data_IF_065302202816
#
_entry.id   IF_065302202816
#
_cell.length_a   1.000
_cell.length_b   1.000
_cell.length_c   1.000
_cell.angle_alpha   90.00
_cell.angle_beta   90.00
_cell.angle_gamma   90.00
#
_symmetry.space_group_name_H-M   'P 1'
#
loop_
_entity.id
_entity.type
_entity.pdbx_description
1 polymer ?
#
# COMPACT_ATOMS: atom_id res chain seq x y z
N UNK A 1 -6.58 -9.62 -60.44
CA UNK A 1 -6.37 -8.85 -59.79
C UNK A 1 -7.24 -8.00 -58.71
N UNK A 2 -8.43 -8.82 -58.04
CA UNK A 2 -8.94 -8.01 -56.89
C UNK A 2 -8.85 -9.00 -55.21
N UNK A 3 -8.64 -10.24 -55.55
CA UNK A 3 -8.60 -11.10 -54.18
C UNK A 3 -7.79 -10.79 -53.13
N UNK A 4 -6.39 -10.16 -53.72
CA UNK A 4 -5.41 -10.02 -52.73
C UNK A 4 -5.92 -8.70 -52.02
N UNK A 5 -6.40 -8.16 -52.44
CA UNK A 5 -6.63 -6.85 -51.15
C UNK A 5 -7.90 -6.98 -50.14
N UNK A 6 -8.77 -8.17 -50.75
CA UNK A 6 -9.84 -8.37 -49.78
C UNK A 6 -8.92 -9.68 -48.53
N UNK A 7 -8.53 -10.21 -49.49
CA UNK A 7 -7.45 -11.15 -47.88
C UNK A 7 -6.80 -10.23 -47.06
N UNK A 8 -6.34 -8.96 -47.66
CA UNK A 8 -5.38 -8.21 -46.80
C UNK A 8 -6.36 -7.42 -45.94
N UNK A 9 -7.53 -6.92 -45.96
CA UNK A 9 -8.72 -6.24 -45.62
C UNK A 9 -9.19 -6.77 -44.46
N UNK A 10 -9.49 -8.56 -44.95
CA UNK A 10 -9.83 -9.64 -43.90
C UNK A 10 -8.90 -9.63 -42.73
N UNK A 11 -7.45 -9.84 -43.12
CA UNK A 11 -6.14 -9.94 -42.25
C UNK A 11 -6.13 -9.03 -41.08
N UNK A 12 -6.31 -7.73 -41.78
CA UNK A 12 -6.29 -6.31 -41.28
C UNK A 12 -7.38 -6.18 -39.76
N UNK A 13 -9.17 -7.02 -40.40
CA UNK A 13 -10.06 -6.65 -39.50
C UNK A 13 -9.77 -7.89 -38.60
N UNK A 14 -8.56 -9.10 -38.58
CA UNK A 14 -8.86 -10.26 -37.99
C UNK A 14 -7.50 -9.77 -36.41
N UNK A 15 -7.23 -8.96 -36.76
CA UNK A 15 -5.33 -8.42 -35.82
C UNK A 15 -6.77 -7.38 -34.67
N UNK A 16 -7.55 -6.75 -35.77
CA UNK A 16 -8.84 -5.75 -34.75
C UNK A 16 -8.77 -6.65 -33.53
N UNK A 17 -9.66 -7.72 -33.71
CA UNK A 17 -10.17 -8.59 -32.74
C UNK A 17 -9.20 -9.75 -31.50
N UNK A 18 -8.41 -9.52 -31.74
CA UNK A 18 -7.31 -10.09 -31.10
C UNK A 18 -6.66 -9.61 -29.93
N UNK A 19 -7.02 -7.91 -29.76
CA UNK A 19 -6.24 -7.58 -28.89
C UNK A 19 -7.46 -7.72 -27.69
N UNK A 20 -7.47 -8.78 -27.07
CA UNK A 20 -8.16 -9.45 -25.70
C UNK A 20 -7.34 -8.94 -24.74
N UNK A 21 -8.13 -7.60 -24.35
CA UNK A 21 -7.57 -7.28 -22.68
C UNK A 21 -7.47 -8.44 -22.10
N UNK A 22 -6.00 -8.77 -22.05
CA UNK A 22 -5.58 -10.02 -20.47
C UNK A 22 -5.38 -8.73 -19.30
N UNK A 23 -6.93 -8.01 -18.71
CA UNK A 23 -6.87 -7.67 -17.25
C UNK A 23 -6.25 -8.83 -16.65
N UNK A 24 -5.08 -8.94 -15.98
CA UNK A 24 -5.16 -9.05 -15.18
C UNK A 24 -5.66 -8.99 -13.67
N UNK A 25 -6.24 -9.47 -12.81
CA UNK A 25 -7.15 -9.38 -12.21
C UNK A 25 -6.79 -8.30 -10.75
N UNK A 26 -5.49 -7.30 -11.48
CA UNK A 26 -4.79 -6.18 -10.65
C UNK A 26 -5.75 -4.96 -10.41
N UNK A 27 -6.20 -4.72 -9.42
CA UNK A 27 -6.64 -3.41 -9.35
C UNK A 27 -6.06 -2.00 -9.77
N UNK A 28 -6.71 -1.34 -9.62
CA UNK A 28 -6.33 -0.14 -10.24
C UNK A 28 -5.38 0.47 -9.11
N UNK A 29 -4.32 1.03 -9.41
CA UNK A 29 -3.31 1.95 -8.30
C UNK A 29 -4.37 2.49 -7.25
N UNK A 30 -5.19 3.55 -7.52
CA UNK A 30 -6.22 4.36 -7.01
C UNK A 30 -6.77 3.04 -5.97
N UNK A 31 -7.55 2.10 -6.51
CA UNK A 31 -7.93 0.98 -5.40
C UNK A 31 -6.97 0.38 -4.59
N UNK A 32 -5.59 0.23 -4.76
CA UNK A 32 -5.00 -0.49 -4.43
C UNK A 32 -4.59 0.04 -3.04
N UNK A 33 -4.32 2.06 -2.96
CA UNK A 33 -4.49 2.79 -2.05
C UNK A 33 -4.84 2.82 -1.18
N UNK A 34 -6.46 2.32 -1.71
CA UNK A 34 -7.62 2.16 -0.62
C UNK A 34 -7.37 1.07 0.13
N UNK A 35 -7.22 -0.20 -0.28
CA UNK A 35 -6.98 -1.22 0.44
C UNK A 35 -5.88 -1.07 1.12
N UNK A 36 -4.91 -0.77 1.34
CA UNK A 36 -3.64 -0.55 2.31
C UNK A 36 -3.87 0.67 2.96
N UNK A 37 -4.51 1.43 2.98
CA UNK A 37 -5.43 2.27 3.65
C UNK A 37 -5.89 1.54 4.79
N UNK A 38 -7.19 0.45 4.50
CA UNK A 38 -7.82 -0.34 5.48
C UNK A 38 -7.13 -0.62 6.12
N UNK A 39 -6.51 -1.56 5.81
CA UNK A 39 -5.19 -2.73 6.32
C UNK A 39 -4.23 -1.92 7.59
N UNK A 40 -3.80 -0.82 6.77
CA UNK A 40 -3.19 0.22 7.82
C UNK A 40 -3.84 0.35 9.11
N UNK A 41 -5.18 0.69 8.90
CA UNK A 41 -6.25 1.07 10.01
C UNK A 41 -6.32 -0.17 10.80
N UNK A 42 -6.69 -1.36 10.11
CA UNK A 42 -7.29 -2.54 11.31
C UNK A 42 -5.60 -2.91 11.59
N UNK A 43 -4.26 -3.06 11.23
CA UNK A 43 -3.15 -2.87 11.59
C UNK A 43 -3.03 -1.85 13.12
N UNK A 44 -3.08 -0.72 12.32
CA UNK A 44 -3.13 1.01 13.93
C UNK A 44 -4.35 0.22 15.22
N UNK A 45 -5.43 -0.23 14.74
CA UNK A 45 -6.22 -0.55 15.93
C UNK A 45 -6.58 -1.91 16.47
N UNK A 46 -6.03 -2.39 15.94
CA UNK A 46 -6.46 -3.78 16.42
C UNK A 46 -4.80 -4.85 16.26
N UNK A 47 -3.91 -4.94 15.38
CA UNK A 47 -2.73 -5.70 15.71
C UNK A 47 -1.70 -5.10 16.40
N UNK A 48 -1.63 -3.63 16.48
CA UNK A 48 -0.52 -2.95 17.03
C UNK A 48 -0.87 -3.00 18.43
N UNK A 49 -2.13 -2.41 18.95
CA UNK A 49 -2.64 -2.84 20.46
C UNK A 49 -2.06 -4.15 21.30
N UNK A 50 -2.39 -5.13 20.17
CA UNK A 50 -2.45 -6.78 20.82
C UNK A 50 -0.93 -7.02 20.70
N UNK A 51 0.19 -6.91 20.22
CA UNK A 51 1.47 -6.87 20.18
C UNK A 51 2.05 -5.97 21.04
N UNK A 52 1.62 -4.47 21.10
CA UNK A 52 2.17 -3.97 22.43
C UNK A 52 2.10 -4.48 24.19
N UNK A 53 1.05 -4.73 23.90
CA UNK A 53 0.12 -5.73 25.28
C UNK A 53 1.16 -7.27 25.49
N UNK A 54 1.36 -7.87 24.31
CA UNK A 54 2.06 -9.13 24.56
C UNK A 54 3.18 -8.88 24.35
N UNK A 55 4.33 -8.03 24.12
CA UNK A 55 5.56 -7.78 24.41
C UNK A 55 5.62 -7.11 25.63
N UNK A 56 4.65 -6.76 26.54
CA UNK A 56 5.05 -6.04 27.64
C UNK A 56 5.72 -4.73 27.50
N UNK A 57 6.21 -4.15 26.37
CA UNK A 57 6.17 -2.57 26.03
C UNK A 57 5.42 -1.42 25.69
N UNK A 58 5.47 -0.75 26.50
CA UNK A 58 4.29 0.65 26.89
C UNK A 58 4.48 1.48 25.77
N UNK A 59 5.98 1.53 25.14
CA UNK A 59 6.26 2.79 24.04
C UNK A 59 6.64 2.25 23.12
N UNK A 60 6.52 2.02 22.01
CA UNK A 60 7.18 1.85 20.58
C UNK A 60 7.27 3.05 19.71
N UNK A 61 8.85 3.02 19.18
CA UNK A 61 9.35 4.13 18.52
C UNK A 61 9.82 3.82 17.29
N UNK A 62 9.14 3.97 16.30
CA UNK A 62 10.05 3.90 14.85
C UNK A 62 10.33 4.90 13.96
N UNK A 63 11.74 5.24 13.48
CA UNK A 63 12.25 6.02 13.03
C UNK A 63 13.06 6.01 12.34
N UNK A 64 12.68 6.48 10.86
CA UNK A 64 12.74 6.66 9.61
C UNK A 64 13.61 7.69 9.09
N UNK A 65 14.68 7.57 8.38
CA UNK A 65 14.80 8.61 6.99
C UNK A 65 14.50 8.50 5.61
N UNK A 66 14.82 9.20 4.89
CA UNK A 66 14.64 9.37 3.26
C UNK A 66 15.69 8.05 3.11
N UNK A 67 15.91 7.14 2.04
CA UNK A 67 17.17 6.23 1.69
C UNK A 67 17.34 5.56 2.90
N UNK A 68 17.41 5.33 4.03
CA UNK A 68 17.35 4.48 5.05
C UNK A 68 16.26 4.17 5.83
N UNK A 69 15.26 3.54 5.23
CA UNK A 69 14.00 3.13 6.07
C UNK A 69 14.08 2.45 7.20
N UNK A 70 13.42 2.29 7.81
CA UNK A 70 13.07 1.45 9.04
C UNK A 70 12.52 0.38 7.99
N UNK A 71 12.24 -1.00 8.23
CA UNK A 71 12.02 -2.62 7.49
C UNK A 71 10.26 -2.20 7.57
N UNK A 72 9.73 -1.84 9.53
CA UNK A 72 8.60 -1.90 9.72
C UNK A 72 7.58 -0.39 9.25
N UNK A 73 8.61 0.65 9.03
CA UNK A 73 8.03 1.93 8.21
C UNK A 73 7.30 1.83 6.95
N UNK A 74 7.47 1.10 6.20
CA UNK A 74 6.84 0.76 4.95
C UNK A 74 5.41 0.08 5.42
N UNK A 75 5.25 -0.35 6.40
CA UNK A 75 3.71 -1.04 6.64
C UNK A 75 3.29 -0.08 7.58
N UNK A 76 3.54 1.22 7.66
CA UNK A 76 2.99 2.03 8.57
C UNK A 76 2.35 3.42 7.99
N UNK A 77 2.68 3.38 6.96
CA UNK A 77 2.45 4.57 5.78
C UNK A 77 1.25 4.48 4.85
N UNK A 78 0.78 5.87 4.81
CA UNK A 78 -0.64 5.65 3.68
C UNK A 78 -0.01 5.20 2.51
N UNK A 79 -1.40 4.46 1.52
CA UNK A 79 -0.81 3.82 0.24
C UNK A 79 -0.21 4.95 -0.93
N UNK A 80 -0.33 6.12 -0.31
CA UNK A 80 -0.17 7.00 -2.14
C UNK A 80 1.46 7.56 -0.97
N UNK A 81 2.00 6.74 -0.12
CA UNK A 81 3.29 7.33 0.12
C UNK A 81 3.99 6.58 -0.36
N UNK A 82 5.01 6.65 -1.49
CA UNK A 82 5.82 6.10 -1.91
C UNK A 82 7.02 5.28 -0.57
N UNK A 83 7.17 6.40 -0.06
CA UNK A 83 8.79 6.53 0.80
C UNK A 83 8.36 7.61 2.36
N UNK A 84 9.32 7.60 3.10
CA UNK A 84 9.46 8.34 4.40
C UNK A 84 10.14 9.45 4.03
N UNK A 85 9.24 10.63 4.12
CA UNK A 85 10.24 11.99 3.61
C UNK A 85 10.81 12.47 4.40
N UNK A 86 12.31 12.36 4.32
CA UNK A 86 13.59 13.42 5.49
C UNK A 86 13.77 12.64 6.20
N UNK A 87 13.01 12.88 7.53
CA UNK A 87 12.91 12.00 8.81
C UNK A 87 11.48 11.82 9.07
N UNK A 88 11.02 10.77 9.45
CA UNK A 88 9.34 10.20 10.08
C UNK A 88 9.50 9.55 11.13
N UNK A 89 9.02 10.15 12.62
CA UNK A 89 8.87 9.62 13.60
C UNK A 89 7.73 8.82 14.19
N UNK A 90 7.66 7.41 14.31
CA UNK A 90 6.06 7.34 14.51
C UNK A 90 6.64 6.80 16.25
N UNK A 91 4.97 7.44 16.86
CA UNK A 91 5.32 6.70 18.32
C UNK A 91 4.22 6.26 18.83
N UNK A 92 4.13 5.10 19.62
CA UNK A 92 2.77 4.66 19.95
C UNK A 92 3.41 4.35 20.98
N UNK A 93 2.32 4.67 21.91
CA UNK A 93 2.02 4.51 23.52
C UNK A 93 0.96 3.76 24.03
N UNK A 94 0.93 2.69 24.60
CA UNK A 94 0.12 2.12 25.20
C UNK A 94 -0.06 2.54 26.74
N UNK A 95 -1.50 3.60 27.55
CA UNK A 95 -1.47 3.87 28.37
C UNK A 95 -1.91 2.59 29.58
N UNK A 96 -1.79 1.37 28.88
CA UNK A 96 -2.54 0.33 29.91
C UNK A 96 -4.36 0.30 29.95
N UNK A 97 -4.70 -0.38 30.85
CA UNK A 97 -5.69 -0.50 31.58
C UNK A 97 -7.49 -0.35 30.78
N UNK A 98 -6.68 -1.32 29.61
CA UNK A 98 -7.83 -0.89 28.45
C UNK A 98 -8.09 0.64 27.72
N UNK A 99 -6.97 1.49 28.16
CA UNK A 99 -7.51 2.69 27.02
C UNK A 99 -6.58 2.66 25.49
N UNK A 100 -7.09 2.73 24.52
CA UNK A 100 -6.46 3.05 23.38
C UNK A 100 -5.28 3.54 23.37
N UNK A 101 -4.28 2.95 22.69
CA UNK A 101 -2.85 3.18 22.09
C UNK A 101 -3.15 4.65 21.27
N UNK A 102 -2.19 5.60 22.33
CA UNK A 102 -2.00 6.61 21.66
C UNK A 102 -0.44 6.89 20.62
N UNK A 103 -0.70 7.76 19.33
CA UNK A 103 -0.47 7.24 18.20
C UNK A 103 0.12 9.11 17.62
N UNK A 104 1.23 8.99 17.83
CA UNK A 104 1.96 10.44 17.13
C UNK A 104 2.94 10.14 16.12
N UNK A 105 2.57 11.38 14.89
CA UNK A 105 3.84 11.08 14.02
C UNK A 105 4.39 12.59 13.46
N UNK A 106 5.89 12.57 14.03
CA UNK A 106 6.01 13.92 13.39
C UNK A 106 7.12 13.83 12.18
N UNK A 107 6.95 14.73 11.05
CA UNK A 107 7.95 14.71 10.45
C UNK A 107 8.11 16.05 10.31
N UNK A 108 9.70 16.45 9.74
CA UNK A 108 10.58 17.99 9.57
C UNK A 108 11.21 17.35 8.16
#
# INVERSE_FOLDING_TARGET
>A
MKPIGLLLSFSLLLCFTVNGQLTTGIVGEQQRAAIIDEILEDRLNNLLPALMEKSAIDMWIVISREYNEDPVIKTMLPGDWHAARRRTILIFYNPGNKKPVEKLAISR
#
